data_IF_770571889417
#
_entry.id   IF_770571889417
#
_cell.length_a   1.000
_cell.length_b   1.000
_cell.length_c   1.000
_cell.angle_alpha   90.00
_cell.angle_beta   90.00
_cell.angle_gamma   90.00
#
_symmetry.space_group_name_H-M   'P 1'
#
loop_
_entity.id
_entity.type
_entity.pdbx_description
1 polymer ?
#
# COMPACT_ATOMS: atom_id res chain seq x y z
N UNK A 1 58.88 -33.72 63.02
CA UNK A 1 58.76 -31.82 62.14
C UNK A 1 58.46 -33.59 60.89
N UNK A 2 57.34 -33.65 60.08
CA UNK A 2 56.59 -34.14 59.27
C UNK A 2 55.58 -32.75 58.49
N UNK A 3 56.36 -32.41 57.32
CA UNK A 3 55.90 -31.15 56.47
C UNK A 3 53.94 -32.46 55.83
N UNK A 4 53.35 -31.68 56.36
CA UNK A 4 52.03 -32.39 55.44
C UNK A 4 51.81 -31.50 53.88
N UNK A 5 51.70 -32.12 53.07
CA UNK A 5 51.94 -31.50 51.48
C UNK A 5 50.04 -31.42 51.04
N UNK A 6 49.92 -30.60 50.84
CA UNK A 6 48.33 -30.22 50.49
C UNK A 6 48.67 -30.16 48.97
N UNK A 7 47.56 -31.46 48.67
CA UNK A 7 47.38 -31.52 47.29
C UNK A 7 46.25 -30.70 46.83
N UNK A 8 46.33 -29.80 46.01
CA UNK A 8 45.33 -28.66 45.52
C UNK A 8 44.54 -29.74 44.31
N UNK A 9 43.18 -29.78 44.15
CA UNK A 9 42.27 -30.30 43.40
C UNK A 9 42.56 -29.84 41.66
N UNK A 10 43.03 -30.29 40.95
CA UNK A 10 42.26 -29.34 39.63
C UNK A 10 41.06 -29.55 39.11
N UNK A 11 40.55 -28.13 39.11
CA UNK A 11 39.22 -27.65 38.69
C UNK A 11 39.35 -27.77 36.85
N UNK A 12 38.53 -28.46 36.33
CA UNK A 12 38.65 -28.81 35.01
C UNK A 12 37.44 -27.90 34.71
N UNK A 13 37.30 -26.44 34.92
CA UNK A 13 36.56 -25.34 34.16
C UNK A 13 36.38 -25.85 32.18
N UNK A 14 35.22 -26.75 32.62
CA UNK A 14 34.66 -26.93 31.10
C UNK A 14 33.92 -25.79 30.67
N UNK A 15 34.60 -25.02 29.62
CA UNK A 15 33.98 -23.96 29.17
C UNK A 15 32.60 -24.33 27.86
N UNK A 16 31.81 -24.48 28.82
CA UNK A 16 30.60 -24.89 27.68
C UNK A 16 30.27 -23.59 26.48
N UNK A 17 30.88 -23.75 25.53
CA UNK A 17 30.61 -22.54 24.31
C UNK A 17 28.93 -22.58 23.85
N UNK A 18 28.54 -21.88 24.54
CA UNK A 18 27.00 -21.69 24.38
C UNK A 18 26.79 -21.07 23.02
N UNK A 19 27.00 -21.28 21.94
CA UNK A 19 26.36 -21.26 20.69
C UNK A 19 24.96 -20.48 20.61
N UNK A 20 24.70 -19.42 20.90
CA UNK A 20 23.75 -18.45 20.60
C UNK A 20 23.82 -18.46 19.22
N UNK A 21 22.67 -19.57 18.49
CA UNK A 21 21.91 -19.49 17.21
C UNK A 21 21.59 -18.12 17.33
N UNK A 22 22.11 -17.02 16.52
CA UNK A 22 21.36 -15.40 16.22
C UNK A 22 20.90 -16.08 15.15
N UNK A 23 19.41 -16.66 15.22
CA UNK A 23 18.51 -16.74 14.00
C UNK A 23 18.18 -15.34 13.69
N UNK A 24 18.81 -15.02 13.11
CA UNK A 24 18.08 -13.52 12.15
C UNK A 24 16.92 -13.72 11.11
N UNK A 25 15.75 -14.10 11.40
CA UNK A 25 15.29 -14.29 10.51
C UNK A 25 15.45 -13.43 9.51
N UNK A 26 16.16 -13.73 8.39
CA UNK A 26 15.73 -12.67 7.22
C UNK A 26 14.58 -12.54 6.48
N UNK A 27 13.51 -11.58 7.19
CA UNK A 27 12.43 -11.21 6.55
C UNK A 27 12.73 -10.75 5.30
N UNK A 28 12.26 -11.60 3.96
CA UNK A 28 13.02 -11.12 2.37
C UNK A 28 12.22 -9.89 3.05
N UNK A 29 13.02 -8.72 2.38
CA UNK A 29 12.07 -6.92 2.60
C UNK A 29 11.28 -7.42 1.18
N UNK A 30 10.23 -6.94 0.95
CA UNK A 30 8.89 -7.43 0.40
C UNK A 30 9.26 -6.28 -0.42
N UNK A 31 9.00 -5.74 -1.87
CA UNK A 31 9.38 -5.10 -2.73
C UNK A 31 7.53 -3.97 -2.36
N UNK A 32 7.73 -2.57 -2.56
CA UNK A 32 6.95 -1.86 -2.43
C UNK A 32 6.75 -1.65 -3.57
N UNK A 33 5.55 -1.22 -3.56
CA UNK A 33 4.52 -0.87 -5.14
C UNK A 33 3.46 -0.09 -4.76
N UNK A 34 3.72 1.53 -4.76
CA UNK A 34 2.77 2.57 -4.91
C UNK A 34 2.37 2.46 -5.88
N UNK A 35 0.88 2.64 -6.02
CA UNK A 35 0.10 3.42 -7.12
C UNK A 35 -0.57 5.09 -6.90
N UNK A 36 -0.27 6.05 -7.47
CA UNK A 36 -0.49 7.00 -6.95
C UNK A 36 -1.58 7.67 -8.14
N UNK A 37 -2.64 7.88 -7.73
CA UNK A 37 -4.27 7.98 -8.65
C UNK A 37 -5.47 8.57 -8.52
N UNK A 38 -6.28 8.81 -9.21
CA UNK A 38 -7.33 9.43 -8.97
C UNK A 38 -8.65 8.97 -9.48
N UNK A 39 -9.91 9.17 -8.70
CA UNK A 39 -10.75 7.43 -9.31
C UNK A 39 -12.00 8.05 -10.06
N UNK A 40 -11.96 9.30 -10.78
CA UNK A 40 -12.24 9.45 -11.39
C UNK A 40 -11.75 9.38 -12.90
N UNK A 41 -10.11 9.39 -13.19
CA UNK A 41 -9.56 9.54 -14.33
C UNK A 41 -9.47 7.68 -15.01
N UNK A 42 -9.93 8.00 -16.00
CA UNK A 42 -10.15 6.86 -16.88
C UNK A 42 -8.73 6.62 -17.39
N UNK A 43 -7.86 7.08 -17.29
CA UNK A 43 -6.46 6.33 -17.31
C UNK A 43 -6.07 5.53 -15.97
N UNK A 44 -6.37 6.20 -14.53
CA UNK A 44 -6.01 5.19 -13.35
C UNK A 44 -7.33 4.22 -13.16
N UNK A 45 -8.63 4.39 -13.50
CA UNK A 45 -9.72 3.28 -13.51
C UNK A 45 -9.10 2.08 -14.13
N UNK A 46 -8.55 2.56 -15.56
CA UNK A 46 -8.00 1.27 -16.38
C UNK A 46 -7.05 0.28 -15.84
N UNK A 47 -6.29 1.80 -15.32
CA UNK A 47 -4.67 0.62 -15.08
C UNK A 47 -5.06 0.23 -13.23
N UNK A 48 -6.36 0.14 -12.58
CA UNK A 48 -6.49 -0.81 -11.30
C UNK A 48 -7.21 -1.64 -11.90
N UNK A 49 -7.85 -1.38 -12.85
CA UNK A 49 -9.16 -2.49 -13.66
C UNK A 49 -8.66 -3.71 -13.98
N UNK A 50 -7.27 -2.95 -14.91
CA UNK A 50 -7.27 -4.15 -16.43
C UNK A 50 -5.63 -4.54 -15.84
N UNK A 51 -4.93 -4.19 -15.28
CA UNK A 51 -3.24 -4.39 -14.76
C UNK A 51 -3.09 -4.54 -13.79
N UNK A 52 -3.65 -3.66 -13.03
CA UNK A 52 -3.13 -4.17 -11.77
C UNK A 52 -3.64 -5.39 -10.20
N UNK A 53 -4.39 -6.23 -11.44
CA UNK A 53 -4.91 -7.71 -10.56
C UNK A 53 -4.15 -8.45 -11.49
N UNK A 54 -2.71 -8.29 -12.04
CA UNK A 54 -2.20 -9.03 -12.65
C UNK A 54 -1.10 -9.17 -11.49
N UNK A 55 -0.76 -8.67 -10.14
CA UNK A 55 -0.68 -8.68 -9.06
C UNK A 55 -0.80 -9.77 -8.30
N UNK A 56 -1.93 -9.63 -8.08
CA UNK A 56 -2.65 -10.80 -7.15
C UNK A 56 -2.62 -12.59 -8.32
N UNK A 57 -3.03 -12.17 -9.81
CA UNK A 57 -2.94 -13.58 -10.78
C UNK A 57 -2.08 -13.93 -10.40
N UNK A 58 -0.44 -13.45 -10.64
CA UNK A 58 0.86 -14.13 -10.92
C UNK A 58 1.57 -13.97 -9.73
N UNK A 59 0.69 -14.22 -8.55
CA UNK A 59 1.51 -14.27 -7.46
C UNK A 59 2.12 -13.57 -6.79
N UNK A 60 2.79 -12.46 -7.31
CA UNK A 60 3.84 -11.07 -6.75
C UNK A 60 3.08 -10.63 -5.49
N UNK A 61 2.25 -10.55 -5.75
CA UNK A 61 1.27 -10.53 -3.89
C UNK A 61 1.79 -10.77 -2.89
N UNK A 62 2.92 -12.05 -3.21
CA UNK A 62 3.48 -12.72 -1.80
C UNK A 62 4.59 -11.77 -1.73
N UNK A 63 5.58 -11.20 -2.95
CA UNK A 63 6.46 -10.30 -2.58
C UNK A 63 6.88 -9.10 -2.92
N UNK A 64 5.23 -8.64 -3.06
CA UNK A 64 5.06 -6.78 -3.07
C UNK A 64 4.52 -6.64 -2.30
N UNK A 65 4.51 -5.39 -1.31
CA UNK A 65 3.31 -4.97 -0.51
C UNK A 65 2.50 -3.80 -1.23
N UNK A 66 1.22 -3.93 -1.89
CA UNK A 66 0.93 -3.24 -2.94
C UNK A 66 0.40 -1.91 -2.06
N UNK A 67 0.59 -0.51 -2.45
CA UNK A 67 -0.17 0.38 -1.42
C UNK A 67 -0.97 1.47 -2.69
N UNK A 68 -2.15 1.69 -2.58
CA UNK A 68 -2.97 2.73 -3.04
C UNK A 68 -2.63 3.72 -2.31
N UNK A 69 -2.53 5.08 -3.46
CA UNK A 69 -2.65 6.19 -2.54
C UNK A 69 -4.00 7.06 -3.68
N UNK A 70 -4.76 7.13 -3.67
CA UNK A 70 -6.40 7.92 -3.76
C UNK A 70 -5.93 9.09 -3.68
N UNK A 71 -5.08 10.10 -4.43
CA UNK A 71 -5.30 11.75 -4.87
C UNK A 71 -5.36 12.37 -5.97
N UNK A 72 -4.05 11.82 -6.48
CA UNK A 72 -3.49 11.85 -7.41
C UNK A 72 -3.21 14.05 -8.05
N UNK A 73 -4.05 14.30 -9.31
CA UNK A 73 -3.76 15.66 -9.33
C UNK A 73 -4.52 16.88 -8.12
N UNK A 74 -5.46 16.10 -7.28
CA UNK A 74 -5.88 16.93 -6.33
C UNK A 74 -5.22 17.85 -5.63
N UNK A 75 -5.51 19.39 -5.24
CA UNK A 75 -4.58 20.30 -4.30
C UNK A 75 -5.63 20.71 -3.22
N UNK A 76 -4.59 21.07 -2.44
CA UNK A 76 -5.20 21.57 -1.13
C UNK A 76 -5.13 22.74 -0.86
N UNK A 77 -6.13 23.88 -1.01
CA UNK A 77 -5.49 24.76 -0.83
C UNK A 77 -5.42 25.60 0.88
N UNK A 78 -5.11 26.61 0.49
CA UNK A 78 -4.66 27.26 2.28
C UNK A 78 -4.96 26.93 3.39
N UNK A 79 -6.67 27.57 3.02
CA UNK A 79 -7.70 26.98 3.84
C UNK A 79 -7.76 25.31 4.50
N UNK A 80 -7.01 24.50 3.73
CA UNK A 80 -7.57 23.12 4.15
C UNK A 80 -8.34 22.71 2.83
N UNK A 81 -9.28 23.39 1.61
CA UNK A 81 -9.70 22.78 1.49
C UNK A 81 -9.42 21.75 0.19
N UNK A 82 -10.05 20.70 -0.02
CA UNK A 82 -9.55 19.77 -1.12
C UNK A 82 -10.08 19.93 -2.39
N UNK A 83 -9.53 20.53 -3.25
CA UNK A 83 -9.78 20.35 -5.40
C UNK A 83 -9.86 19.25 -5.40
N UNK A 84 -10.31 18.49 -6.55
CA UNK A 84 -10.00 17.24 -7.30
C UNK A 84 -10.01 17.53 -8.95
N UNK A 85 -9.38 16.86 -9.63
CA UNK A 85 -9.86 17.26 -11.45
C UNK A 85 -10.71 16.96 -11.91
N UNK A 86 -11.86 16.17 -11.60
CA UNK A 86 -13.30 15.65 -12.28
C UNK A 86 -14.15 15.56 -11.19
N UNK A 87 -14.14 17.05 -10.33
CA UNK A 87 -15.09 17.48 -9.44
C UNK A 87 -14.82 16.71 -7.50
N UNK A 88 -16.21 17.22 -7.58
CA UNK A 88 -16.85 16.81 -6.21
C UNK A 88 -17.00 15.33 -5.55
N UNK A 89 -17.36 14.42 -6.89
CA UNK A 89 -17.27 13.29 -6.70
C UNK A 89 -16.03 12.24 -6.63
N UNK A 90 -14.76 13.11 -7.43
CA UNK A 90 -13.89 12.87 -7.16
C UNK A 90 -13.52 12.40 -5.76
N UNK A 91 -13.63 13.56 -5.18
CA UNK A 91 -13.27 13.67 -4.06
C UNK A 91 -13.89 13.06 -2.83
N UNK A 92 -14.71 12.81 -3.61
CA UNK A 92 -15.92 11.85 -2.19
C UNK A 92 -15.27 10.88 -2.36
N UNK A 93 -15.34 9.76 -3.66
CA UNK A 93 -14.43 8.48 -3.63
C UNK A 93 -13.38 8.65 -3.50
N UNK A 94 -12.23 9.22 -3.69
CA UNK A 94 -10.88 9.16 -3.26
C UNK A 94 -11.05 9.31 -1.64
N UNK A 95 -11.92 9.80 -0.82
CA UNK A 95 -12.09 9.59 0.78
C UNK A 95 -12.71 8.32 1.26
N UNK A 96 -13.39 7.67 0.23
CA UNK A 96 -14.35 6.22 -0.04
C UNK A 96 -13.37 5.44 0.38
N UNK A 97 -12.13 5.36 -0.83
CA UNK A 97 -11.16 4.23 -1.00
C UNK A 97 -10.05 4.50 0.14
N UNK A 98 -9.52 5.92 0.73
CA UNK A 98 -8.56 6.23 1.61
C UNK A 98 -9.03 5.10 2.71
N UNK A 99 -10.31 5.39 3.09
CA UNK A 99 -11.14 4.68 3.95
C UNK A 99 -11.09 3.59 4.38
N UNK A 100 -11.23 2.55 3.13
CA UNK A 100 -10.99 1.04 2.83
C UNK A 100 -9.56 0.60 3.38
N UNK A 101 -8.73 1.58 2.49
CA UNK A 101 -7.45 1.64 2.95
C UNK A 101 -6.92 1.19 4.17
N UNK A 102 -7.41 2.15 4.75
CA UNK A 102 -7.11 2.17 6.25
C UNK A 102 -7.44 1.19 7.21
N UNK A 103 -8.75 0.66 6.89
CA UNK A 103 -9.63 -0.20 7.40
C UNK A 103 -9.02 -1.71 7.02
N UNK A 104 -8.67 -1.85 6.34
CA UNK A 104 -8.52 -3.16 5.68
C UNK A 104 -6.76 -3.55 5.21
N UNK A 105 -5.83 -2.63 5.83
CA UNK A 105 -4.33 -2.68 5.72
C UNK A 105 -3.65 -3.63 4.87
N UNK A 106 -4.24 -4.86 4.24
CA UNK A 106 -3.95 -6.04 3.35
C UNK A 106 -4.59 -5.64 1.93
N UNK A 107 -3.75 -5.80 1.03
CA UNK A 107 -4.22 -5.42 -0.15
C UNK A 107 -5.30 -6.54 -0.63
N UNK A 108 -5.22 -7.60 0.04
CA UNK A 108 -5.63 -8.53 -0.55
C UNK A 108 -7.50 -8.14 -0.04
N UNK A 109 -7.88 -7.17 0.98
CA UNK A 109 -8.85 -7.57 1.31
C UNK A 109 -9.65 -6.09 0.93
N UNK A 110 -8.63 -4.78 0.63
CA UNK A 110 -9.41 -3.48 0.15
C UNK A 110 -9.11 -3.60 -1.26
N UNK A 111 -8.36 -4.62 -2.40
CA UNK A 111 -8.54 -4.26 -3.86
C UNK A 111 -9.59 -5.08 -4.60
N UNK A 112 -10.65 -5.64 -3.88
CA UNK A 112 -11.32 -6.16 -4.49
C UNK A 112 -12.67 -4.99 -4.48
N UNK A 113 -12.64 -4.06 -3.55
CA UNK A 113 -13.70 -3.24 -3.67
C UNK A 113 -13.09 -1.69 -4.10
N UNK A 114 -12.02 -1.50 -4.19
CA UNK A 114 -11.54 -0.23 -5.03
C UNK A 114 -11.35 -0.89 -6.46
N UNK A 115 -10.94 -2.03 -6.75
CA UNK A 115 -11.44 -2.62 -8.28
C UNK A 115 -12.78 -2.30 -8.82
N UNK A 116 -14.03 -2.74 -7.44
CA UNK A 116 -15.41 -2.48 -7.97
C UNK A 116 -15.58 -0.82 -8.28
N UNK A 117 -15.29 -0.07 -7.50
CA UNK A 117 -15.39 1.35 -7.82
C UNK A 117 -15.07 1.68 -8.84
N UNK A 118 -13.48 1.43 -9.16
CA UNK A 118 -12.86 2.06 -10.20
C UNK A 118 -13.66 1.12 -11.33
N UNK A 119 -14.00 0.16 -11.51
CA UNK A 119 -14.83 -0.37 -12.49
C UNK A 119 -16.26 0.38 -13.27
N UNK A 120 -16.81 1.08 -12.01
CA UNK A 120 -17.92 1.75 -11.88
C UNK A 120 -17.48 2.99 -12.60
N UNK A 121 -16.83 3.27 -12.03
CA UNK A 121 -15.89 4.70 -12.65
C UNK A 121 -15.74 4.83 -14.13
N UNK A 122 -14.96 3.69 -14.62
CA UNK A 122 -14.96 3.52 -16.20
C UNK A 122 -15.95 3.53 -17.05
N UNK A 123 -17.31 2.99 -16.29
CA UNK A 123 -18.72 2.56 -16.61
C UNK A 123 -19.48 4.07 -16.67
N UNK A 124 -18.91 5.23 -15.77
CA UNK A 124 -20.11 6.16 -15.83
C UNK A 124 -20.91 6.20 -14.92
N UNK A 125 -20.61 5.11 -13.56
CA UNK A 125 -21.50 4.46 -13.03
C UNK A 125 -21.07 4.83 -11.51
N UNK A 126 -20.33 5.62 -11.23
CA UNK A 126 -19.90 5.85 -9.75
C UNK A 126 -20.60 5.95 -8.51
N UNK A 127 -22.13 6.98 -9.32
CA UNK A 127 -22.74 6.61 -7.97
C UNK A 127 -23.25 5.49 -7.48
N UNK A 128 -23.45 4.24 -8.24
CA UNK A 128 -23.43 3.18 -7.35
C UNK A 128 -22.27 2.53 -6.34
N UNK A 129 -21.56 3.30 -6.02
CA UNK A 129 -20.14 2.54 -5.22
C UNK A 129 -20.37 1.77 -4.18
N UNK A 130 -21.48 2.13 -3.40
CA UNK A 130 -22.17 1.23 -2.32
C UNK A 130 -22.59 -0.03 -2.85
N UNK A 131 -22.87 -0.51 -4.05
CA UNK A 131 -22.94 -1.67 -4.56
C UNK A 131 -21.59 -2.64 -4.43
N UNK A 132 -20.56 -2.03 -4.79
CA UNK A 132 -19.50 -2.98 -4.32
C UNK A 132 -19.03 -3.29 -2.98
N UNK A 133 -19.74 -3.34 -1.65
CA UNK A 133 -20.10 -3.64 -0.66
C UNK A 133 -21.00 -4.87 -0.71
N UNK A 134 -21.64 -5.05 -1.63
CA UNK A 134 -22.67 -6.03 -1.89
C UNK A 134 -21.84 -7.51 -2.87
N UNK A 135 -21.20 -6.49 -3.85
CA UNK A 135 -20.22 -7.70 -4.49
C UNK A 135 -19.02 -8.31 -3.61
N UNK A 136 -18.53 -7.56 -3.02
CA UNK A 136 -17.57 -7.73 -2.32
C UNK A 136 -17.99 -8.94 -0.79
N UNK A 137 -19.16 -8.49 -0.43
CA UNK A 137 -19.07 -9.45 0.71
C UNK A 137 -18.54 -8.30 2.33
N UNK A 138 -18.06 -7.26 1.66
CA UNK A 138 -17.54 -6.47 2.40
C UNK A 138 -18.59 -5.40 3.53
N UNK A 139 -18.05 -5.46 5.45
CA UNK A 139 -19.18 -4.53 5.55
C UNK A 139 -19.03 -3.26 5.69
N UNK A 140 -20.16 -2.36 5.00
CA UNK A 140 -20.40 -1.34 4.92
C UNK A 140 -20.00 -0.32 6.02
N UNK A 141 -20.65 -0.42 7.15
CA UNK A 141 -21.00 0.00 8.44
C UNK A 141 -19.60 0.83 8.16
N UNK A 142 -18.41 0.12 8.66
CA UNK A 142 -16.94 0.25 9.00
C UNK A 142 -16.14 2.00 8.18
N UNK A 143 -16.82 1.96 6.64
CA UNK A 143 -16.06 3.06 5.38
C UNK A 143 -17.09 3.59 5.80
N UNK A 144 -18.36 3.55 5.77
CA UNK A 144 -19.02 4.74 5.72
C UNK A 144 -19.21 5.44 7.34
N UNK A 145 -18.74 5.10 8.31
CA UNK A 145 -18.66 6.15 9.76
C UNK A 145 -16.91 6.51 9.39
N UNK A 146 -16.61 6.17 8.89
CA UNK A 146 -15.00 6.97 8.50
C UNK A 146 -14.80 7.60 7.49
N UNK A 147 -15.64 7.36 6.19
CA UNK A 147 -16.18 8.92 5.71
C UNK A 147 -17.15 9.89 6.50
N UNK A 148 -18.34 9.46 7.18
CA UNK A 148 -18.97 10.67 7.74
C UNK A 148 -18.70 11.05 8.97
N UNK A 149 -17.79 10.57 9.84
CA UNK A 149 -16.83 11.52 10.96
C UNK A 149 -16.02 12.23 10.41
N UNK A 150 -15.94 12.61 8.75
CA UNK A 150 -14.22 13.37 8.73
C UNK A 150 -13.23 13.23 8.42
N UNK A 151 -13.20 11.38 8.90
CA UNK A 151 -11.56 10.98 8.91
C UNK A 151 -11.58 10.40 7.71
N UNK A 152 -12.37 10.21 6.53
CA UNK A 152 -11.66 10.42 5.08
C UNK A 152 -11.05 11.26 4.75
N UNK A 153 -11.37 12.46 5.44
CA UNK A 153 -11.01 13.99 4.55
C UNK A 153 -9.30 14.30 5.04
N UNK A 154 -9.39 13.38 6.65
CA UNK A 154 -8.10 13.75 7.59
C UNK A 154 -7.06 12.74 6.34
N UNK A 155 -7.50 11.50 6.10
CA UNK A 155 -6.61 10.47 5.38
C UNK A 155 -6.14 10.88 3.58
N UNK A 156 -7.50 11.89 2.92
CA UNK A 156 -7.26 12.48 1.95
C UNK A 156 -6.00 13.54 2.23
N UNK A 157 -6.22 14.35 3.31
CA UNK A 157 -4.99 15.31 3.29
C UNK A 157 -3.59 14.51 3.68
N UNK A 158 -3.38 13.26 4.24
CA UNK A 158 -1.90 12.93 4.23
C UNK A 158 -1.94 12.30 2.99
N UNK A 159 -2.79 11.96 2.15
CA UNK A 159 -2.25 11.52 0.79
C UNK A 159 -1.95 12.35 -0.03
N UNK A 160 -2.80 13.62 -0.01
CA UNK A 160 -2.03 14.55 -0.87
C UNK A 160 -0.48 15.09 -0.15
N UNK A 161 -0.33 15.34 1.35
CA UNK A 161 1.07 15.60 1.55
C UNK A 161 2.70 14.35 1.08
N UNK A 162 1.63 13.38 0.76
CA UNK A 162 2.67 12.14 0.26
C UNK A 162 2.75 12.18 -0.98
N UNK A 163 1.64 12.28 -1.97
CA UNK A 163 1.93 12.73 -3.54
C UNK A 163 2.18 13.92 -3.53
N UNK A 164 2.52 14.93 -2.99
CA UNK A 164 3.22 16.37 -3.16
C UNK A 164 4.23 15.87 -2.61
N UNK A 165 5.17 15.15 -1.36
CA UNK A 165 5.77 15.11 -1.73
C UNK A 165 7.31 13.79 -2.08
N UNK A 166 6.31 13.58 -3.43
CA UNK A 166 7.12 12.59 -4.70
C UNK A 166 8.24 13.15 -4.91
N UNK A 167 9.50 12.38 -5.16
CA UNK A 167 10.72 12.86 -5.83
C UNK A 167 10.98 12.34 -6.81
N UNK A 168 11.18 12.23 -7.89
CA UNK A 168 10.72 13.73 -8.64
C UNK A 168 8.69 13.69 -8.39
N UNK A 169 8.57 14.93 -8.58
CA UNK A 169 7.27 15.02 -8.39
C UNK A 169 6.64 14.41 -9.74
N UNK A 170 5.50 13.34 -9.54
CA UNK A 170 4.67 12.65 -10.38
C UNK A 170 3.95 14.24 -11.95
N UNK A 171 4.55 13.23 -12.79
CA UNK A 171 3.92 14.03 -14.25
C UNK A 171 2.67 13.96 -14.60
N UNK A 172 1.99 12.80 -14.33
CA UNK A 172 0.76 12.12 -14.80
C UNK A 172 0.19 11.41 -13.81
N UNK A 173 -1.20 10.82 -14.02
CA UNK A 173 -1.16 9.40 -13.17
C UNK A 173 -2.28 8.63 -14.24
N UNK A 174 -2.22 7.29 -13.78
CA UNK A 174 -1.58 6.96 -12.66
C UNK A 174 0.06 6.95 -12.59
N UNK A 175 0.53 7.14 -12.04
CA UNK A 175 2.13 7.48 -11.68
C UNK A 175 2.36 5.72 -10.23
N UNK A 176 3.24 5.13 -11.20
CA UNK A 176 4.10 4.15 -10.32
C UNK A 176 5.28 3.93 -9.70
N UNK A 177 5.15 3.80 -8.08
CA UNK A 177 6.70 3.60 -7.75
C UNK A 177 6.72 2.38 -7.33
N UNK A 178 8.47 1.67 -7.57
CA UNK A 178 8.88 0.84 -7.11
C UNK A 178 9.96 1.30 -6.26
N UNK A 179 10.17 0.55 -4.68
CA UNK A 179 10.59 0.82 -3.85
C UNK A 179 11.22 2.66 -3.67
N UNK A 180 10.23 3.39 -3.84
CA UNK A 180 9.87 4.56 -4.05
C UNK A 180 10.62 5.36 -5.28
N UNK A 181 11.06 4.31 -6.27
CA UNK A 181 11.19 5.16 -7.39
C UNK A 181 10.43 5.01 -8.66
N UNK A 182 9.81 6.19 -9.56
CA UNK A 182 9.19 5.85 -10.41
C UNK A 182 9.39 4.44 -11.46
N UNK A 183 8.92 4.26 -12.34
CA UNK A 183 8.88 3.06 -13.21
C UNK A 183 8.59 3.85 -15.00
N UNK A 184 8.55 4.96 -14.75
CA UNK A 184 8.23 5.51 -16.49
C UNK A 184 7.17 5.45 -16.90
N UNK A 185 7.00 4.80 -17.92
CA UNK A 185 5.46 5.39 -18.63
C UNK A 185 4.61 3.58 -18.32
N UNK A 186 3.62 3.44 -17.23
CA UNK A 186 3.69 2.46 -16.77
C UNK A 186 2.64 1.68 -17.80
N UNK A 187 2.45 1.70 -18.93
CA UNK A 187 1.75 0.54 -19.88
C UNK A 187 3.03 -0.27 -20.22
N UNK A 188 4.21 0.06 -20.77
CA UNK A 188 5.31 -0.61 -20.66
C UNK A 188 5.58 -1.25 -19.77
N UNK A 189 6.27 -0.85 -18.87
CA UNK A 189 7.07 -1.02 -17.79
C UNK A 189 6.18 -1.80 -16.51
N UNK A 190 5.03 -2.01 -16.56
CA UNK A 190 4.56 -2.87 -15.15
C UNK A 190 4.67 -4.29 -15.65
N UNK A 191 4.85 -4.96 -16.48
CA UNK A 191 5.29 -6.16 -16.78
C UNK A 191 7.05 -6.47 -16.72
N UNK A 192 7.79 -5.69 -17.18
CA UNK A 192 9.13 -5.39 -17.31
C UNK A 192 9.82 -4.96 -15.81
N UNK A 193 9.33 -4.22 -15.01
CA UNK A 193 10.06 -3.27 -14.27
C UNK A 193 9.65 -4.59 -12.76
N UNK A 194 8.51 -4.97 -12.81
CA UNK A 194 8.11 -5.50 -11.59
C UNK A 194 8.78 -6.68 -12.09
N UNK A 195 8.93 -7.71 -13.26
CA UNK A 195 9.76 -8.92 -13.49
C UNK A 195 11.53 -8.58 -13.00
N UNK A 196 11.94 -7.31 -13.49
CA UNK A 196 12.97 -7.14 -13.27
C UNK A 196 13.66 -6.94 -11.91
N UNK A 197 12.83 -6.17 -11.27
CA UNK A 197 13.09 -6.04 -9.99
C UNK A 197 12.61 -7.34 -8.62
N UNK A 198 11.68 -7.84 -9.62
CA UNK A 198 11.26 -9.19 -8.61
C UNK A 198 12.04 -10.91 -8.66
N UNK A 199 13.16 -10.16 -9.57
CA UNK A 199 14.10 -11.52 -10.00
C UNK A 199 15.69 -11.22 -9.58
#
# INVERSE_FOLDING_TARGET
MAASSRILPRILAASTLVLISLSTACAARRVSVSVYYETLCPFCSGFVVNDLPRIFRDGLSSIADLRLVPFGNGRVSPNGSITCQHGEEECQLNSIEACAIRLWPDAQHYFPFIHCIEHLALDQKWNAWQSCFQETGLPPQPVVDCYNSGYGRQLQLQYAAETNALQPPHQFVPWVTVNGRPIGDVSCSFSEDCCLVLH
#
